data_IF_563108151104
#
_entry.id   IF_563108151104
#
_cell.length_a   1.000
_cell.length_b   1.000
_cell.length_c   1.000
_cell.angle_alpha   90.00
_cell.angle_beta   90.00
_cell.angle_gamma   90.00
#
_symmetry.space_group_name_H-M   'P 1'
#
loop_
_entity.id
_entity.type
_entity.pdbx_description
1 polymer ?
#
# COMPACT_ATOMS: atom_id res chain seq x y z
N UNK A 1 -17.81 -7.86 26.19
CA UNK A 1 -16.58 -8.86 25.89
C UNK A 1 -16.22 -9.46 27.19
N UNK A 2 -15.80 -11.39 27.07
CA UNK A 2 -15.10 -11.56 28.13
C UNK A 2 -13.87 -11.72 27.95
N UNK A 3 -13.13 -11.80 29.14
CA UNK A 3 -11.73 -11.57 29.45
C UNK A 3 -10.72 -12.09 28.15
N UNK A 4 -11.14 -13.01 27.58
CA UNK A 4 -10.83 -13.33 26.69
C UNK A 4 -10.73 -12.72 25.37
N UNK A 5 -11.45 -12.71 24.48
CA UNK A 5 -12.09 -11.11 23.92
C UNK A 5 -11.21 -9.84 24.06
N UNK A 6 -11.14 -9.58 25.53
CA UNK A 6 -10.46 -8.32 25.67
C UNK A 6 -8.60 -8.29 25.37
N UNK A 7 -8.38 -9.54 25.84
CA UNK A 7 -7.06 -9.86 25.19
C UNK A 7 -6.75 -9.90 23.95
N UNK A 8 -7.43 -10.41 23.03
CA UNK A 8 -7.62 -10.03 21.78
C UNK A 8 -7.40 -8.67 21.08
N UNK A 9 -8.59 -7.83 21.47
CA UNK A 9 -8.81 -6.81 21.35
C UNK A 9 -7.89 -5.61 21.97
N UNK A 10 -6.77 -6.17 22.59
CA UNK A 10 -5.66 -5.32 23.01
C UNK A 10 -4.48 -6.13 22.20
N UNK A 11 -4.43 -7.14 21.74
CA UNK A 11 -3.17 -7.73 20.53
C UNK A 11 -3.68 -7.02 19.30
N UNK A 12 -4.72 -6.96 18.85
CA UNK A 12 -5.26 -5.87 17.58
C UNK A 12 -4.85 -4.42 17.87
N UNK A 13 -4.91 -3.93 19.21
CA UNK A 13 -4.74 -2.54 19.10
C UNK A 13 -3.13 -2.20 18.90
N UNK A 14 -2.34 -3.28 20.13
CA UNK A 14 -1.00 -3.60 19.92
C UNK A 14 0.32 -3.86 18.77
N UNK A 15 -0.71 -4.24 17.38
CA UNK A 15 -0.26 -4.84 15.93
C UNK A 15 0.20 -3.75 15.51
N UNK A 16 1.57 -4.19 15.30
CA UNK A 16 2.17 -2.83 14.57
C UNK A 16 2.56 -3.01 12.58
N UNK A 17 2.19 -4.27 12.43
CA UNK A 17 2.39 -4.82 10.81
C UNK A 17 0.83 -5.27 10.66
N UNK A 18 0.51 -5.72 9.54
CA UNK A 18 -0.76 -6.13 8.90
C UNK A 18 -0.57 -7.85 8.84
N UNK A 19 0.77 -8.12 9.03
CA UNK A 19 1.02 -9.61 9.01
C UNK A 19 1.06 -10.16 10.81
N UNK A 20 1.06 -9.61 11.12
CA UNK A 20 0.60 -9.21 13.00
C UNK A 20 -1.00 -9.44 12.81
N UNK A 21 -1.48 -8.38 12.74
CA UNK A 21 -2.89 -8.18 12.54
C UNK A 21 -3.18 -9.51 11.90
N UNK A 22 -3.07 -10.05 10.98
CA UNK A 22 -3.95 -11.47 9.90
C UNK A 22 -3.80 -12.64 11.27
N UNK A 23 -2.65 -12.73 11.68
CA UNK A 23 -2.22 -13.95 12.58
C UNK A 23 -3.24 -13.48 14.18
N UNK A 24 -3.84 -12.72 14.42
CA UNK A 24 -4.35 -12.50 15.25
C UNK A 24 -5.69 -12.62 15.06
N UNK A 25 -5.98 -11.91 13.60
CA UNK A 25 -7.50 -12.65 13.18
C UNK A 25 -7.79 -13.91 13.10
N UNK A 26 -6.74 -14.81 12.44
CA UNK A 26 -6.90 -16.39 12.48
C UNK A 26 -7.26 -16.81 13.80
N UNK A 27 -6.54 -16.49 14.53
CA UNK A 27 -6.70 -16.91 16.21
C UNK A 27 -7.75 -16.80 16.73
N UNK A 28 -8.46 -15.07 16.45
CA UNK A 28 -9.60 -15.24 17.34
C UNK A 28 -11.08 -15.97 16.89
N UNK A 29 -10.85 -16.21 15.21
CA UNK A 29 -12.12 -16.44 13.98
C UNK A 29 -12.01 -17.70 14.32
N UNK A 30 -11.01 -18.67 14.92
CA UNK A 30 -10.99 -20.20 15.22
C UNK A 30 -11.52 -20.04 16.85
N UNK A 31 -11.30 -19.22 17.66
CA UNK A 31 -11.76 -19.52 18.83
C UNK A 31 -13.48 -19.85 19.14
N UNK A 32 -13.67 -20.78 19.24
CA UNK A 32 -15.21 -21.48 19.21
C UNK A 32 -15.40 -21.04 20.86
N UNK A 33 -14.95 -19.87 21.92
CA UNK A 33 -15.41 -19.64 23.29
C UNK A 33 -15.86 -18.46 23.15
N UNK A 34 -15.64 -17.97 21.75
CA UNK A 34 -16.48 -16.59 21.80
C UNK A 34 -17.64 -16.71 21.26
N UNK A 35 -18.27 -15.62 21.86
CA UNK A 35 -19.48 -15.20 21.65
C UNK A 35 -19.31 -14.41 20.49
N UNK A 36 -20.62 -14.27 19.25
CA UNK A 36 -20.80 -13.62 18.15
C UNK A 36 -21.13 -12.66 18.49
N UNK A 37 -20.78 -11.74 19.50
CA UNK A 37 -21.10 -10.65 19.64
C UNK A 37 -19.86 -9.90 20.08
N UNK A 38 -19.24 -10.70 20.65
CA UNK A 38 -17.80 -11.05 20.77
C UNK A 38 -16.84 -10.93 19.81
N UNK A 39 -17.36 -12.01 18.97
CA UNK A 39 -16.55 -11.74 17.60
C UNK A 39 -16.41 -10.87 16.48
N UNK A 40 -17.79 -10.35 16.35
CA UNK A 40 -18.51 -8.78 15.56
C UNK A 40 -17.51 -7.80 15.89
N UNK A 41 -17.19 -7.59 17.27
CA UNK A 41 -16.55 -6.60 18.13
C UNK A 41 -14.94 -6.50 17.67
N UNK A 42 -14.41 -7.33 17.49
CA UNK A 42 -13.02 -8.01 16.94
C UNK A 42 -13.08 -7.98 15.99
N UNK A 43 -13.76 -8.37 14.62
CA UNK A 43 -13.42 -8.17 13.67
C UNK A 43 -13.78 -6.96 12.82
N UNK A 44 -14.56 -6.18 13.63
CA UNK A 44 -14.63 -4.50 13.46
C UNK A 44 -13.46 -3.78 14.01
N UNK A 45 -12.78 -4.16 15.10
CA UNK A 45 -11.38 -3.70 15.46
C UNK A 45 -10.33 -4.16 15.09
N UNK A 46 -10.23 -5.17 14.42
CA UNK A 46 -9.29 -5.60 12.90
C UNK A 46 -9.37 -4.70 11.92
N UNK A 47 -10.46 -4.40 11.62
CA UNK A 47 -10.80 -3.76 10.16
C UNK A 47 -10.03 -2.23 10.62
N UNK A 48 -10.75 -1.73 11.41
CA UNK A 48 -10.34 -0.11 12.06
C UNK A 48 -8.71 -0.16 12.09
N UNK A 49 -8.06 -1.42 12.85
CA UNK A 49 -7.05 -1.24 12.98
C UNK A 49 -5.97 -1.48 11.76
N UNK A 50 -6.29 -2.16 11.13
CA UNK A 50 -5.66 -2.61 9.47
C UNK A 50 -5.85 -1.31 8.53
N UNK A 51 -7.16 -0.23 8.34
CA UNK A 51 -7.02 0.98 7.64
C UNK A 51 -5.83 1.68 8.48
N UNK A 52 -6.24 1.61 9.62
CA UNK A 52 -4.99 2.71 10.37
C UNK A 52 -3.44 2.12 10.18
N UNK A 53 -3.53 1.10 9.99
CA UNK A 53 -2.26 0.67 9.51
C UNK A 53 -1.03 0.76 8.23
N UNK A 54 -2.32 1.12 7.09
CA UNK A 54 -2.37 1.10 6.01
C UNK A 54 -2.15 2.82 5.44
N UNK A 55 -2.43 3.43 6.58
CA UNK A 55 -2.48 4.78 6.27
C UNK A 55 -2.33 6.03 7.15
N UNK A 56 -0.98 4.92 7.92
CA UNK A 56 0.03 5.67 8.79
C UNK A 56 0.64 6.80 7.89
N UNK A 57 1.57 7.81 8.67
CA UNK A 57 2.35 8.41 8.21
C UNK A 57 3.24 8.35 6.78
N UNK A 58 3.84 7.17 8.01
CA UNK A 58 4.99 6.69 7.49
C UNK A 58 4.71 5.54 5.64
N UNK A 59 3.52 4.77 5.79
CA UNK A 59 2.86 4.44 4.60
C UNK A 59 2.62 5.25 3.57
N UNK A 60 2.22 6.68 4.24
CA UNK A 60 1.77 7.69 3.60
C UNK A 60 2.82 8.39 2.21
N UNK A 61 3.94 8.44 3.51
CA UNK A 61 5.14 9.41 2.82
C UNK A 61 5.78 8.58 1.86
N UNK A 62 6.14 7.16 2.38
CA UNK A 62 6.63 5.83 1.18
C UNK A 62 5.75 6.10 -0.39
N UNK A 63 4.26 6.09 0.09
CA UNK A 63 3.46 5.83 -1.50
C UNK A 63 3.36 7.63 -2.00
N UNK A 64 4.14 8.63 -1.05
CA UNK A 64 4.53 9.80 -2.30
C UNK A 64 5.04 9.66 -2.97
N UNK A 65 6.23 9.17 -2.36
CA UNK A 65 7.97 9.34 -2.94
C UNK A 65 7.72 8.56 -4.22
N UNK A 66 7.47 7.15 -3.86
CA UNK A 66 6.73 6.19 -4.75
C UNK A 66 6.37 6.69 -6.09
N UNK A 67 5.17 7.29 -5.80
CA UNK A 67 4.60 8.22 -6.80
C UNK A 67 4.98 9.24 -7.51
N UNK A 68 5.60 10.09 -6.83
CA UNK A 68 6.68 11.29 -7.60
C UNK A 68 7.80 10.34 -8.24
N UNK A 69 8.29 9.04 -8.12
CA UNK A 69 9.55 8.28 -8.85
C UNK A 69 8.82 8.01 -9.78
N UNK A 70 7.55 7.26 -9.86
CA UNK A 70 7.05 6.66 -10.85
C UNK A 70 6.46 7.57 -12.16
N UNK A 71 6.06 8.81 -11.57
CA UNK A 71 5.53 10.30 -12.69
C UNK A 71 7.36 10.73 -13.32
N UNK A 72 8.22 11.17 -12.43
CA UNK A 72 9.51 11.20 -13.32
C UNK A 72 10.25 10.34 -13.82
N UNK A 73 10.04 9.05 -14.06
CA UNK A 73 10.67 7.98 -14.66
C UNK A 73 9.63 8.05 -16.24
N UNK A 74 8.40 8.18 -15.84
CA UNK A 74 7.43 8.20 -17.09
C UNK A 74 7.89 8.91 -17.57
N UNK A 75 7.73 10.36 -16.98
CA UNK A 75 7.89 11.72 -18.09
C UNK A 75 9.66 11.79 -18.64
N UNK A 76 10.09 11.41 -18.17
CA UNK A 76 11.43 11.25 -18.64
C UNK A 76 11.81 10.56 -19.67
N UNK A 77 11.14 9.07 -19.77
CA UNK A 77 10.92 8.23 -20.49
C UNK A 77 10.08 8.66 -22.10
N UNK A 78 9.01 9.94 -21.96
CA UNK A 78 7.91 10.63 -22.88
C UNK A 78 9.17 11.45 -23.64
N UNK A 79 9.55 11.87 -22.97
CA UNK A 79 10.40 13.67 -23.18
C UNK A 79 11.54 12.55 -24.21
N UNK A 80 11.79 11.92 -24.09
CA UNK A 80 13.32 11.07 -24.32
C UNK A 80 12.49 10.60 -25.96
N UNK A 81 11.52 9.86 -25.68
CA UNK A 81 11.33 9.17 -26.85
C UNK A 81 10.29 10.12 -27.69
N UNK A 82 10.06 11.82 -27.39
CA UNK A 82 9.47 12.78 -28.41
C UNK A 82 10.53 12.95 -29.59
N UNK A 83 11.97 12.87 -28.59
CA UNK A 83 13.40 13.40 -29.25
C UNK A 83 14.15 12.40 -29.49
N UNK A 84 14.36 11.40 -30.13
CA UNK A 84 15.04 10.36 -30.63
C UNK A 84 16.54 10.66 -31.28
N UNK A 85 16.36 11.68 -31.84
CA UNK A 85 17.66 12.49 -32.39
C UNK A 85 18.57 13.06 -31.29
N UNK A 86 18.01 13.16 -30.09
CA UNK A 86 18.93 13.54 -29.12
C UNK A 86 19.45 12.74 -27.91
N UNK A 87 19.17 11.47 -28.23
CA UNK A 87 19.22 10.46 -27.61
C UNK A 87 19.77 8.91 -28.13
N UNK A 88 20.83 8.58 -28.46
CA UNK A 88 20.89 6.82 -29.09
C UNK A 88 19.58 5.98 -28.31
N UNK A 89 19.43 5.02 -29.19
CA UNK A 89 18.16 3.65 -28.96
C UNK A 89 18.52 3.32 -27.26
N UNK A 90 19.53 2.83 -27.10
CA UNK A 90 20.08 1.87 -25.73
C UNK A 90 20.04 3.17 -24.61
N UNK A 91 20.10 4.82 -24.78
CA UNK A 91 19.41 5.05 -23.75
C UNK A 91 18.10 4.88 -23.19
N UNK A 92 17.42 5.20 -24.62
CA UNK A 92 15.95 5.10 -24.68
C UNK A 92 15.51 3.94 -23.61
N UNK A 93 15.75 2.66 -24.33
CA UNK A 93 15.23 1.36 -23.62
C UNK A 93 15.96 1.60 -22.09
N UNK A 94 17.03 2.33 -21.91
CA UNK A 94 17.85 2.01 -20.48
C UNK A 94 16.25 2.44 -19.84
N UNK A 95 16.37 3.96 -19.67
CA UNK A 95 15.22 5.05 -19.65
C UNK A 95 13.75 3.99 -19.43
N UNK A 96 13.12 3.36 -20.56
CA UNK A 96 11.99 2.60 -20.50
C UNK A 96 12.30 1.20 -19.75
N UNK A 97 13.21 0.13 -19.09
CA UNK A 97 13.34 -0.28 -18.18
C UNK A 97 13.28 0.18 -16.73
N UNK A 98 13.78 1.61 -16.64
CA UNK A 98 13.90 2.34 -15.42
C UNK A 98 12.25 2.51 -14.65
N UNK A 99 11.26 2.88 -15.72
CA UNK A 99 10.26 3.29 -15.88
C UNK A 99 9.36 1.91 -15.81
N UNK A 100 9.52 0.84 -16.19
CA UNK A 100 9.02 -0.47 -15.86
C UNK A 100 9.38 -1.08 -14.76
N UNK A 101 10.30 -0.90 -14.28
CA UNK A 101 11.18 -1.00 -13.00
C UNK A 101 9.46 -0.75 -11.93
N UNK A 102 9.78 0.20 -11.84
CA UNK A 102 9.19 0.88 -10.71
C UNK A 102 7.72 0.74 -10.69
N UNK A 103 7.20 0.83 -12.39
CA UNK A 103 5.75 1.22 -12.65
C UNK A 103 5.43 -0.81 -12.45
N UNK A 104 6.53 -1.51 -12.24
CA UNK A 104 5.51 -2.91 -11.71
C UNK A 104 5.84 -2.62 -10.02
N UNK A 105 6.42 -2.15 -9.15
CA UNK A 105 5.93 -2.09 -8.12
C UNK A 105 4.67 -0.69 -7.95
N UNK A 106 4.02 -0.70 -8.31
CA UNK A 106 2.69 0.29 -8.61
C UNK A 106 1.51 -1.13 -8.54
N UNK A 107 2.16 -1.67 -10.13
CA UNK A 107 1.08 -2.83 -10.39
C UNK A 107 1.19 -4.05 -8.75
N UNK A 108 2.21 -4.40 -8.53
CA UNK A 108 2.50 -5.31 -7.48
C UNK A 108 1.90 -5.11 -5.78
N UNK A 109 1.61 -3.67 -5.48
CA UNK A 109 1.30 -3.00 -4.41
C UNK A 109 -0.28 -2.64 -4.63
N UNK A 110 -0.60 -3.24 -5.82
CA UNK A 110 -1.84 -2.66 -6.12
C UNK A 110 -2.74 -1.03 -6.31
N UNK A 111 -1.70 -0.29 -6.56
CA UNK A 111 -1.57 0.96 -5.95
C UNK A 111 -2.01 1.58 -6.90
N UNK A 112 -2.06 1.18 -8.30
CA UNK A 112 -2.94 1.83 -9.95
C UNK A 112 -4.08 3.01 -9.44
N UNK A 113 -4.93 2.67 -9.75
CA UNK A 113 -6.09 3.43 -8.67
C UNK A 113 -5.72 4.75 -7.97
N UNK A 114 -4.86 4.85 -7.01
CA UNK A 114 -4.42 5.67 -5.90
C UNK A 114 -3.01 6.36 -6.86
N UNK A 115 -2.06 5.90 -7.37
CA UNK A 115 -1.81 6.91 -8.44
C UNK A 115 -2.40 7.62 -9.48
N UNK A 116 -3.20 7.35 -10.24
CA UNK A 116 -3.86 7.55 -10.91
C UNK A 116 -4.72 8.92 -10.79
N UNK A 117 -5.35 8.53 -9.26
CA UNK A 117 -5.88 9.63 -8.61
C UNK A 117 -4.89 11.11 -8.32
N UNK A 118 -3.53 10.43 -7.59
CA UNK A 118 -2.83 11.06 -7.09
C UNK A 118 -2.22 12.10 -7.92
N UNK A 119 -1.97 11.37 -9.36
CA UNK A 119 -1.43 12.46 -10.78
C UNK A 119 -2.70 13.35 -11.11
N UNK A 120 -3.78 13.02 -11.35
CA UNK A 120 -5.09 14.07 -11.25
C UNK A 120 -5.49 15.27 -10.31
N UNK A 121 -4.75 14.70 -9.15
CA UNK A 121 -4.59 15.93 -7.62
C UNK A 121 -3.40 16.64 -7.83
N UNK A 122 -2.22 16.04 -8.78
CA UNK A 122 -1.23 16.75 -8.97
C UNK A 122 -0.58 17.16 -9.94
N UNK A 123 -1.33 17.99 -11.05
CA UNK A 123 -0.89 18.19 -12.88
C UNK A 123 0.36 18.89 -12.56
N UNK A 124 1.18 19.32 -11.72
CA UNK A 124 2.16 19.98 -12.00
C UNK A 124 3.68 19.04 -11.05
N UNK A 125 2.79 17.83 -10.53
CA UNK A 125 4.10 16.99 -10.11
C UNK A 125 5.24 16.00 -10.90
#
# INVERSE_FOLDING_TARGET
MTNKAKTYLKNIQEADTEKKLIGIEIAFKQDMTLSCNDLGSLCRAAEDRRYSLRNNEETLKLKQILFFRTKAEMDAYHDMSRKPEDWTEAEIEQQRSRFCSVWQVIEEAELVDEYEAWKEANPNA
#
